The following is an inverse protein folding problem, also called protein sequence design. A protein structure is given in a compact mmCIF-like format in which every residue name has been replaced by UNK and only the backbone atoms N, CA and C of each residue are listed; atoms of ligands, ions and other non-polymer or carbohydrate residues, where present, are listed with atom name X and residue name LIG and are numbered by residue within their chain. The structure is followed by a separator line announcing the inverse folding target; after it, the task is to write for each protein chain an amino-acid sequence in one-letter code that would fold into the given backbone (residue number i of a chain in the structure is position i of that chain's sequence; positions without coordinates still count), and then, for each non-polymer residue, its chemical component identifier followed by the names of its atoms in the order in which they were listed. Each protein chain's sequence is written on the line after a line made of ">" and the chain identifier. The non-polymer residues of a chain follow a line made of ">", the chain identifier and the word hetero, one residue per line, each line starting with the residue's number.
data_IF_600748163579
#
_entry.id   IF_600748163579
#
_cell.length_a   1.000
_cell.length_b   1.000
_cell.length_c   1.000
_cell.angle_alpha   90.00
_cell.angle_beta   90.00
_cell.angle_gamma   90.00
#
_symmetry.space_group_name_H-M   'P 1'
#
loop_
_entity.id
_entity.type
_entity.pdbx_description
1 polymer ?
#
# COMPACT_ATOMS: atom_id res chain seq x y z
N UNK A 1 33.42 9.23 9.45
CA UNK A 1 32.17 9.14 10.13
C UNK A 1 31.29 7.98 9.70
N UNK A 2 30.38 7.36 10.37
CA UNK A 2 30.08 6.18 9.73
C UNK A 2 28.41 6.49 9.52
N UNK A 3 28.15 5.48 8.22
CA UNK A 3 27.08 5.45 7.54
C UNK A 3 25.94 5.98 8.24
N UNK A 4 25.71 5.16 9.43
CA UNK A 4 24.50 5.43 10.28
C UNK A 4 24.40 6.56 11.61
N UNK A 5 25.56 7.62 10.95
CA UNK A 5 25.46 8.63 12.34
C UNK A 5 24.42 9.63 11.86
N UNK A 6 24.44 9.99 10.56
CA UNK A 6 23.29 10.72 10.45
C UNK A 6 22.15 9.89 11.29
N UNK A 7 21.42 9.18 11.60
CA UNK A 7 20.13 8.64 11.53
C UNK A 7 19.98 8.22 13.50
N UNK A 8 21.46 9.21 14.12
CA UNK A 8 21.39 9.28 15.84
C UNK A 8 19.93 9.79 15.92
N UNK A 9 19.64 10.96 15.15
CA UNK A 9 18.65 11.74 16.01
C UNK A 9 17.39 11.23 16.59
N UNK A 10 16.94 9.93 14.97
CA UNK A 10 16.00 9.36 14.78
C UNK A 10 15.66 8.60 15.71
N UNK A 11 17.28 7.50 16.05
CA UNK A 11 17.35 6.54 17.53
C UNK A 11 16.93 7.33 18.32
N UNK A 12 17.23 8.26 19.33
CA UNK A 12 17.19 8.88 20.41
C UNK A 12 15.78 9.63 20.96
N UNK A 13 15.29 10.33 19.24
CA UNK A 13 13.47 10.35 19.55
C UNK A 13 12.98 8.96 19.85
N UNK A 14 13.54 7.76 18.69
CA UNK A 14 12.47 6.36 19.15
C UNK A 14 12.51 5.80 20.27
N UNK A 15 14.04 5.83 20.97
CA UNK A 15 14.13 5.46 22.15
C UNK A 15 13.85 6.32 23.21
N UNK A 16 13.25 7.52 23.20
CA UNK A 16 12.40 8.31 23.61
C UNK A 16 11.20 7.96 24.24
N UNK A 17 10.24 7.90 23.01
CA UNK A 17 9.21 6.90 23.01
C UNK A 17 8.80 5.66 23.27
N UNK A 18 9.74 4.92 23.41
CA UNK A 18 9.89 3.72 24.21
C UNK A 18 10.00 3.53 25.54
N UNK A 19 10.68 4.59 26.04
CA UNK A 19 10.60 5.25 27.51
C UNK A 19 9.82 5.57 28.24
N UNK A 20 8.74 5.95 27.17
CA UNK A 20 7.34 6.34 27.40
C UNK A 20 6.01 5.18 27.22
N UNK A 21 6.40 3.77 27.10
CA UNK A 21 5.90 3.04 26.64
C UNK A 21 5.22 3.14 25.18
N UNK A 22 5.30 4.31 24.61
CA UNK A 22 4.50 4.84 23.22
C UNK A 22 5.29 4.24 22.47
N UNK A 23 5.94 2.95 22.21
CA UNK A 23 6.53 2.32 21.14
C UNK A 23 5.91 1.80 19.98
N UNK A 24 5.35 2.20 18.55
CA UNK A 24 4.57 2.80 17.15
C UNK A 24 5.20 1.24 16.30
N UNK A 25 6.16 0.42 16.91
CA UNK A 25 6.35 -0.40 16.24
C UNK A 25 6.39 -1.82 17.00
N UNK A 26 6.08 -1.79 18.33
CA UNK A 26 5.42 -2.56 18.89
C UNK A 26 4.24 -3.42 19.02
N UNK A 27 3.20 -2.87 18.54
CA UNK A 27 1.88 -3.04 18.71
C UNK A 27 1.93 -4.23 17.45
N UNK A 28 1.28 -5.24 17.39
CA UNK A 28 1.14 -6.56 16.44
C UNK A 28 0.05 -7.08 16.55
N UNK A 29 -1.25 -7.46 15.95
CA UNK A 29 -2.40 -7.63 15.79
C UNK A 29 -1.95 -9.12 15.72
N UNK A 30 -2.50 -10.01 16.92
CA UNK A 30 -2.56 -11.52 17.08
C UNK A 30 -3.42 -12.26 15.55
N UNK A 31 -4.25 -11.31 15.74
CA UNK A 31 -5.63 -11.90 14.58
C UNK A 31 -6.61 -10.84 14.40
N UNK A 32 -6.95 -10.52 13.29
CA UNK A 32 -8.22 -9.56 12.59
C UNK A 32 -9.02 -10.62 12.24
N UNK A 33 -10.92 -10.13 13.18
CA UNK A 33 -11.81 -10.76 13.52
C UNK A 33 -12.55 -10.17 12.59
N UNK A 34 -12.77 -8.73 12.14
CA UNK A 34 -13.55 -8.51 11.24
C UNK A 34 -12.77 -7.12 10.00
N UNK A 35 -13.83 -6.63 9.68
CA UNK A 35 -13.13 -5.19 8.83
C UNK A 35 -12.55 -4.35 9.84
N UNK A 36 -13.67 -4.07 10.87
CA UNK A 36 -12.97 -3.15 12.12
C UNK A 36 -12.57 -3.63 13.61
N UNK A 37 -12.00 -4.96 13.75
CA UNK A 37 -11.97 -5.03 15.10
C UNK A 37 -10.52 -6.38 14.94
N UNK A 38 -9.68 -6.09 15.54
CA UNK A 38 -8.72 -7.06 15.60
C UNK A 38 -8.16 -7.31 17.43
N UNK A 39 -7.03 -7.75 17.37
CA UNK A 39 -6.65 -8.89 18.83
C UNK A 39 -5.65 -8.87 18.95
N UNK A 40 -5.10 -7.86 20.14
CA UNK A 40 -3.50 -7.73 20.92
C UNK A 40 -3.75 -8.41 22.01
N UNK A 41 -3.43 -9.84 22.17
CA UNK A 41 -3.55 -10.71 23.14
C UNK A 41 -4.47 -10.97 23.67
N UNK A 42 -5.28 -11.29 24.88
CA UNK A 42 -6.43 -11.03 25.03
C UNK A 42 -7.57 -10.22 24.78
N UNK A 43 -7.22 -9.16 24.51
CA UNK A 43 -7.95 -7.76 24.17
C UNK A 43 -8.65 -7.71 22.83
N UNK A 44 -9.86 -7.15 22.52
CA UNK A 44 -10.85 -6.74 21.39
C UNK A 44 -10.14 -5.62 20.96
N UNK A 45 -9.88 -4.85 20.36
CA UNK A 45 -9.77 -3.59 19.84
C UNK A 45 -9.55 -2.90 18.58
N UNK A 46 -10.53 -2.01 18.50
CA UNK A 46 -11.28 -1.34 17.02
C UNK A 46 -10.33 -0.66 15.97
N UNK A 47 -9.83 -1.19 15.19
CA UNK A 47 -9.93 -0.85 14.11
C UNK A 47 -9.91 0.53 13.44
N UNK A 48 -9.74 1.76 14.06
CA UNK A 48 -10.20 2.83 13.59
C UNK A 48 -8.91 3.72 12.62
N UNK A 49 -7.81 3.30 12.49
CA UNK A 49 -6.52 3.57 11.40
C UNK A 49 -6.43 2.83 10.33
N UNK A 50 -7.54 2.02 9.89
CA UNK A 50 -7.06 1.34 8.49
C UNK A 50 -7.68 2.06 7.24
N UNK A 51 -6.91 1.92 5.92
CA UNK A 51 -7.60 2.43 4.62
C UNK A 51 -8.83 1.46 4.42
N UNK A 52 -9.85 0.79 4.98
CA UNK A 52 -10.41 -0.38 4.88
C UNK A 52 -11.82 0.36 4.64
N UNK A 53 -11.77 1.70 4.08
CA UNK A 53 -12.99 2.26 3.91
C UNK A 53 -14.25 1.74 3.33
N UNK A 54 -14.43 0.75 2.60
CA UNK A 54 -15.57 0.11 2.03
C UNK A 54 -15.59 -1.15 2.83
N UNK A 55 -14.67 -1.52 3.97
CA UNK A 55 -14.72 -3.16 4.59
C UNK A 55 -14.58 -3.74 3.64
N UNK A 56 -14.18 -4.08 2.66
CA UNK A 56 -14.10 -4.87 1.28
C UNK A 56 -13.25 -6.01 1.90
N UNK A 57 -12.36 -5.99 2.75
CA UNK A 57 -10.84 -7.00 2.90
C UNK A 57 -11.78 -8.46 3.89
N UNK A 58 -13.17 -8.18 4.26
CA UNK A 58 -13.09 -9.72 4.28
C UNK A 58 -15.06 -10.01 3.91
N UNK A 59 -15.15 -9.26 3.07
CA UNK A 59 -16.42 -9.74 1.91
C UNK A 59 -15.87 -11.07 1.25
N UNK A 60 -16.70 -11.98 1.74
CA UNK A 60 -16.69 -13.42 1.21
C UNK A 60 -16.34 -13.49 -0.49
N UNK A 61 -16.95 -12.64 -1.47
CA UNK A 61 -16.37 -12.88 -2.47
C UNK A 61 -15.35 -12.54 -3.25
N UNK A 62 -15.19 -11.19 -2.61
CA UNK A 62 -13.01 -10.79 -2.37
C UNK A 62 -12.61 -11.35 -2.06
N UNK A 63 -12.55 -12.31 -0.63
CA UNK A 63 -12.04 -13.62 -0.08
C UNK A 63 -11.56 -14.76 -1.19
N UNK A 64 -12.68 -15.37 -1.83
CA UNK A 64 -13.13 -16.42 -2.79
C UNK A 64 -12.26 -15.73 -4.28
N UNK A 65 -12.46 -14.90 -4.66
CA UNK A 65 -11.24 -14.40 -5.33
C UNK A 65 -10.44 -14.43 -5.39
N UNK A 66 -9.19 -13.95 -4.63
CA UNK A 66 -8.02 -14.09 -4.53
C UNK A 66 -7.46 -15.51 -4.19
N UNK A 67 -8.61 -16.34 -3.38
CA UNK A 67 -8.07 -17.58 -3.47
C UNK A 67 -7.95 -18.35 -4.97
N UNK A 68 -9.40 -17.96 -5.49
CA UNK A 68 -9.39 -18.11 -6.63
C UNK A 68 -7.89 -18.17 -7.41
N UNK A 69 -7.67 -16.80 -7.46
CA UNK A 69 -6.18 -16.15 -8.44
C UNK A 69 -5.39 -16.55 -7.83
N UNK A 70 -5.09 -16.61 -6.22
CA UNK A 70 -4.08 -17.48 -6.23
C UNK A 70 -3.62 -19.24 -6.48
N UNK A 71 -4.63 -20.03 -6.63
CA UNK A 71 -4.42 -21.39 -7.18
C UNK A 71 -4.59 -21.41 -8.34
N UNK A 72 -5.19 -20.45 -9.01
CA UNK A 72 -4.82 -20.78 -11.10
C UNK A 72 -3.59 -20.02 -11.52
N UNK A 73 -2.95 -18.63 -10.87
CA UNK A 73 -1.59 -17.96 -11.02
C UNK A 73 -0.42 -18.44 -10.45
N UNK A 74 -0.71 -18.96 -9.28
CA UNK A 74 0.25 -19.12 -8.02
C UNK A 74 0.01 -17.83 -7.70
N UNK A 75 0.95 -17.41 -5.81
CA UNK A 75 0.93 -16.35 -4.95
C UNK A 75 1.38 -15.08 -5.52
N UNK A 76 2.32 -14.82 -7.37
CA UNK A 76 2.80 -14.35 -7.44
C UNK A 76 2.92 -14.13 -9.50
N UNK A 77 3.36 -12.74 -9.42
CA UNK A 77 4.34 -12.82 -10.59
C UNK A 77 5.72 -12.96 -10.51
N UNK A 78 6.73 -13.37 -10.69
CA UNK A 78 7.83 -13.29 -10.95
C UNK A 78 8.54 -12.32 -12.12
N UNK A 79 8.06 -11.96 -12.37
CA UNK A 79 8.53 -10.75 -13.90
C UNK A 79 7.87 -9.44 -13.74
N UNK A 80 8.89 -8.58 -14.13
CA UNK A 80 8.30 -6.99 -14.72
C UNK A 80 7.32 -7.49 -15.93
N UNK A 81 6.38 -6.64 -15.41
CA UNK A 81 5.38 -6.11 -16.33
C UNK A 81 5.05 -5.98 -17.51
N UNK A 82 6.57 -5.15 -18.13
CA UNK A 82 7.12 -5.15 -19.52
C UNK A 82 8.05 -6.56 -19.80
N UNK A 83 8.02 -7.00 -19.56
CA UNK A 83 8.26 -8.42 -19.91
C UNK A 83 7.45 -9.71 -19.94
N UNK A 84 7.83 -10.45 -18.98
CA UNK A 84 6.76 -12.02 -18.51
C UNK A 84 5.85 -11.16 -17.16
N UNK A 85 5.57 -10.78 -16.37
CA UNK A 85 4.88 -10.36 -15.23
C UNK A 85 3.91 -9.92 -15.34
N UNK A 86 3.10 -9.83 -16.79
CA UNK A 86 1.84 -9.01 -17.13
C UNK A 86 0.63 -10.82 -17.56
N UNK A 87 -0.11 -10.69 -16.45
CA UNK A 87 -1.08 -11.87 -16.40
C UNK A 87 -2.71 -11.76 -17.13
N UNK A 88 -3.44 -12.62 -17.52
CA UNK A 88 -4.49 -11.97 -17.55
C UNK A 88 -5.11 -11.04 -16.88
N UNK A 89 -5.62 -11.76 -15.33
CA UNK A 89 -6.23 -10.99 -14.67
C UNK A 89 -5.76 -9.51 -14.75
N UNK A 90 -4.49 -8.78 -14.93
CA UNK A 90 -4.22 -7.34 -14.92
C UNK A 90 -4.69 -6.87 -15.78
N UNK A 91 -4.91 -7.79 -17.10
CA UNK A 91 -5.35 -6.86 -18.23
C UNK A 91 -7.02 -6.96 -18.24
N UNK A 92 -7.55 -7.62 -17.48
CA UNK A 92 -8.84 -7.73 -17.49
C UNK A 92 -9.23 -6.29 -16.22
N UNK A 93 -8.25 -6.53 -15.16
CA UNK A 93 -8.38 -5.08 -14.22
C UNK A 93 -8.15 -3.96 -14.67
N UNK A 94 -7.39 -4.09 -15.58
CA UNK A 94 -7.00 -2.55 -16.41
C UNK A 94 -8.41 -2.27 -17.19
N UNK A 95 -8.90 -3.04 -18.03
CA UNK A 95 -10.38 -3.02 -18.82
C UNK A 95 -11.08 -2.43 -17.57
N UNK A 96 -11.55 -3.29 -17.28
CA UNK A 96 -12.82 -2.89 -15.70
C UNK A 96 -12.35 -1.51 -15.17
N UNK A 97 -11.36 -0.97 -14.62
CA UNK A 97 -11.12 0.04 -14.56
C UNK A 97 -11.29 1.24 -15.16
N UNK A 98 -10.52 1.48 -16.81
CA UNK A 98 -11.02 2.38 -17.75
C UNK A 98 -12.58 2.31 -18.11
N UNK A 99 -13.19 1.39 -18.02
CA UNK A 99 -14.60 0.79 -17.82
C UNK A 99 -15.38 1.94 -17.06
N UNK A 100 -15.04 1.43 -15.88
CA UNK A 100 -15.54 2.16 -14.60
C UNK A 100 -15.09 3.89 -14.61
N UNK A 101 -14.42 3.88 -14.97
CA UNK A 101 -13.69 5.64 -14.78
C UNK A 101 -14.03 6.29 -16.27
N UNK A 102 -14.60 5.59 -17.10
CA UNK A 102 -14.61 5.91 -18.52
C UNK A 102 -13.93 6.80 -19.26
N UNK A 103 -12.71 6.13 -19.33
CA UNK A 103 -11.23 6.16 -19.37
C UNK A 103 -10.99 5.61 -20.70
N UNK A 104 -10.27 5.69 -21.91
CA UNK A 104 -9.64 4.72 -22.72
C UNK A 104 -8.93 3.39 -22.25
N UNK A 105 -7.94 3.93 -21.59
CA UNK A 105 -7.19 2.75 -20.52
C UNK A 105 -6.77 3.13 -18.76
N UNK A 106 -6.05 1.77 -18.58
CA UNK A 106 -5.49 2.25 -17.21
C UNK A 106 -4.40 1.15 -16.84
N UNK A 107 -3.74 1.98 -16.03
CA UNK A 107 -2.29 1.03 -15.35
C UNK A 107 -2.52 0.37 -14.23
N UNK A 108 -2.96 -0.80 -13.56
CA UNK A 108 -2.23 -1.29 -12.50
C UNK A 108 -0.62 -1.78 -11.97
N UNK A 109 -0.73 -0.87 -10.57
CA UNK A 109 0.71 -0.70 -9.83
C UNK A 109 0.33 -1.42 -8.46
N UNK A 110 1.13 -2.06 -8.37
CA UNK A 110 1.25 -2.80 -6.88
C UNK A 110 1.11 -1.93 -5.63
N UNK A 111 1.17 -1.24 -5.55
CA UNK A 111 0.91 0.01 -5.01
C UNK A 111 0.31 1.57 -5.24
N UNK A 112 -0.54 2.26 -4.75
CA UNK A 112 -0.68 3.37 -4.61
C UNK A 112 0.97 4.32 -4.68
N UNK A 113 1.47 3.81 -3.72
CA UNK A 113 3.10 4.72 -3.82
C UNK A 113 3.44 5.17 -5.33
N UNK A 114 3.68 3.21 -5.68
CA UNK A 114 4.26 3.46 -7.37
C UNK A 114 3.42 4.00 -8.40
N UNK A 115 1.97 4.14 -8.04
CA UNK A 115 1.01 4.75 -8.81
C UNK A 115 1.25 6.08 -8.87
N UNK A 116 1.38 7.04 -7.77
CA UNK A 116 1.81 8.56 -7.79
C UNK A 116 3.48 8.64 -8.27
N UNK A 117 4.31 7.79 -7.60
CA UNK A 117 5.89 8.15 -8.16
C UNK A 117 5.65 7.96 -9.52
N UNK A 118 5.29 7.05 -10.32
CA UNK A 118 5.60 7.02 -11.79
C UNK A 118 4.98 7.72 -12.25
N UNK A 119 3.43 8.64 -12.25
CA UNK A 119 2.74 8.84 -12.67
C UNK A 119 3.58 10.88 -12.80
N UNK A 120 3.92 10.94 -11.54
CA UNK A 120 4.61 12.32 -11.26
C UNK A 120 6.06 12.09 -12.70
N UNK A 121 6.79 10.59 -12.07
CA UNK A 121 8.08 10.19 -13.07
C UNK A 121 7.86 10.46 -14.10
N UNK A 122 6.94 10.19 -14.73
CA UNK A 122 6.69 9.38 -15.52
C UNK A 122 5.74 10.69 -17.07
N UNK A 123 5.16 11.73 -16.00
CA UNK A 123 4.47 12.85 -16.48
C UNK A 123 5.21 13.93 -16.77
N UNK A 124 6.07 14.19 -15.38
CA UNK A 124 6.83 15.85 -15.52
C UNK A 124 8.46 15.16 -16.17
N UNK A 125 8.69 16.31 -16.79
CA UNK A 125 10.41 16.34 -17.51
C UNK A 125 10.65 17.83 -16.89
N UNK A 126 12.52 17.88 -16.99
CA UNK A 126 13.15 18.95 -16.79
C UNK A 126 12.56 20.43 -16.48
N UNK A 127 11.47 20.52 -17.60
CA UNK A 127 11.13 21.50 -17.98
C UNK A 127 9.68 22.01 -17.69
N UNK A 128 9.44 21.13 -17.01
CA UNK A 128 7.79 21.31 -15.86
C UNK A 128 7.60 21.65 -14.50
N UNK A 129 6.69 22.03 -14.19
CA UNK A 129 6.41 22.83 -12.86
C UNK A 129 5.40 21.62 -12.50
N UNK A 130 5.72 21.28 -11.35
CA UNK A 130 4.79 20.42 -10.70
C UNK A 130 4.18 21.24 -9.00
N UNK A 131 3.38 21.07 -9.46
CA UNK A 131 2.92 22.66 -8.18
C UNK A 131 1.65 20.93 -7.04
N UNK A 132 2.60 21.14 -5.56
CA UNK A 132 1.97 20.14 -4.64
C UNK A 132 1.54 20.47 -3.94
N UNK A 133 0.16 20.17 -2.88
CA UNK A 133 -0.18 20.41 -1.73
C UNK A 133 0.96 20.44 -0.81
N UNK A 134 1.08 21.14 0.50
CA UNK A 134 2.16 21.17 1.58
C UNK A 134 2.02 19.91 2.37
N UNK A 135 0.58 19.67 2.27
CA UNK A 135 0.60 18.21 3.64
C UNK A 135 0.20 16.87 2.64
N UNK A 136 0.51 16.88 1.26
CA UNK A 136 0.48 15.46 0.19
C UNK A 136 1.51 14.63 0.78
N UNK A 137 0.89 13.57 0.33
CA UNK A 137 1.44 12.13 0.74
C UNK A 137 2.54 11.93 0.57
N UNK A 138 3.62 11.24 1.34
CA UNK A 138 5.35 11.24 0.64
C UNK A 138 5.36 10.30 -0.56
N UNK A 139 4.81 10.12 -1.31
CA UNK A 139 5.05 9.22 -2.07
C UNK A 139 4.46 10.44 -3.60
N UNK A 140 4.60 11.98 -3.11
CA UNK A 140 4.56 12.62 -4.17
C UNK A 140 5.57 13.21 -4.13
N UNK A 141 6.41 13.50 -2.86
CA UNK A 141 7.73 14.38 -2.62
C UNK A 141 8.75 13.87 -3.30
N UNK A 142 8.77 12.17 -2.61
CA UNK A 142 10.02 11.09 -2.92
C UNK A 142 9.89 11.37 -5.00
#
# INVERSE_FOLDING_TARGET
>A
MDLFDKFKPIAEAYAGLRAIGADPFKVAFDRIVSPTVGMIGNSEVVLAGTNNYLGLTFDPNVIAAAQKGAAEFGAGTTGSRIANGTYSPHKLLEEELAAHFGLDQAIVFTTGYQANLAVVAGLAGPQDVVLIDADCHASIYD
#
